data_IF_597616592894
#
_entry.id   IF_597616592894
#
_cell.length_a   1.000
_cell.length_b   1.000
_cell.length_c   1.000
_cell.angle_alpha   90.00
_cell.angle_beta   90.00
_cell.angle_gamma   90.00
#
_symmetry.space_group_name_H-M   'P 1'
#
loop_
_entity.id
_entity.type
_entity.pdbx_description
1 polymer ?
#
# COMPACT_ATOMS: atom_id res chain seq x y z
N UNK A 1 14.16 24.81 -17.79
CA UNK A 1 13.14 25.31 -17.16
C UNK A 1 13.80 25.63 -15.46
N UNK A 2 13.89 26.90 -15.13
CA UNK A 2 14.19 26.99 -14.02
C UNK A 2 12.98 26.20 -12.73
N UNK A 3 13.88 26.45 -11.65
CA UNK A 3 12.73 25.00 -10.92
C UNK A 3 11.43 25.85 -10.31
N UNK A 4 10.94 27.24 -10.14
CA UNK A 4 10.38 28.14 -10.29
C UNK A 4 8.83 27.68 -11.00
N UNK A 5 9.95 27.73 -12.38
CA UNK A 5 8.70 27.73 -13.39
C UNK A 5 8.20 25.62 -13.63
N UNK A 6 8.83 25.17 -12.90
CA UNK A 6 8.72 23.26 -13.17
C UNK A 6 7.54 23.08 -11.80
N UNK A 7 7.45 23.95 -10.45
CA UNK A 7 6.57 24.12 -9.67
C UNK A 7 5.72 24.90 -9.52
N UNK A 8 5.63 25.89 -10.53
CA UNK A 8 4.42 26.10 -11.17
C UNK A 8 3.64 25.46 -12.10
N UNK A 9 3.91 24.66 -12.88
CA UNK A 9 3.56 23.60 -13.65
C UNK A 9 2.61 22.51 -12.83
N UNK A 10 3.51 21.96 -11.79
CA UNK A 10 3.23 20.80 -11.14
C UNK A 10 1.85 21.39 -10.35
N UNK A 11 2.02 22.93 -9.46
CA UNK A 11 0.73 23.49 -8.70
C UNK A 11 -0.16 23.57 -9.84
N UNK A 12 -0.28 23.91 -10.67
CA UNK A 12 -1.60 24.05 -12.17
C UNK A 12 -2.03 22.79 -11.75
N UNK A 13 -1.45 21.58 -12.26
CA UNK A 13 -1.80 20.38 -12.54
C UNK A 13 -2.43 19.50 -11.29
N UNK A 14 -1.90 20.14 -10.35
CA UNK A 14 -2.46 19.48 -8.88
C UNK A 14 -4.10 20.87 -8.23
N UNK A 15 -4.03 21.77 -8.56
CA UNK A 15 -5.13 22.42 -8.44
C UNK A 15 -5.93 21.77 -9.49
N UNK A 16 -6.12 21.64 -10.61
CA UNK A 16 -6.97 20.87 -11.77
C UNK A 16 -7.68 19.58 -11.22
N UNK A 17 -6.64 19.00 -10.46
CA UNK A 17 -6.33 17.88 -10.40
C UNK A 17 -7.45 17.73 -8.88
N UNK A 18 -7.83 18.59 -8.54
CA UNK A 18 -7.85 18.89 -7.20
C UNK A 18 -9.43 19.48 -7.25
N UNK A 19 -9.87 19.98 -7.84
CA UNK A 19 -10.64 20.75 -8.30
C UNK A 19 -11.96 20.10 -9.35
N UNK A 20 -11.31 19.41 -9.71
CA UNK A 20 -12.54 18.49 -10.47
C UNK A 20 -12.96 17.30 -10.17
N UNK A 21 -14.10 17.62 -9.97
CA UNK A 21 -15.01 16.23 -8.94
C UNK A 21 -14.57 14.90 -9.33
N UNK A 22 -14.58 14.67 -10.65
CA UNK A 22 -14.48 13.10 -11.44
C UNK A 22 -12.88 12.17 -11.34
N UNK A 23 -12.18 13.92 -11.22
CA UNK A 23 -10.78 13.87 -10.90
C UNK A 23 -10.37 13.13 -9.40
N UNK A 24 -10.66 14.05 -8.59
CA UNK A 24 -10.81 14.46 -7.54
C UNK A 24 -11.01 12.72 -6.81
N UNK A 25 -12.22 12.25 -7.00
CA UNK A 25 -13.25 11.42 -6.97
C UNK A 25 -12.25 9.73 -7.41
N UNK A 26 -11.47 9.99 -7.83
CA UNK A 26 -10.35 9.19 -8.27
C UNK A 26 -9.02 9.02 -7.03
N UNK A 27 -8.91 9.77 -6.49
CA UNK A 27 -8.06 9.97 -5.50
C UNK A 27 -8.02 9.27 -4.08
N UNK A 28 -6.90 8.09 -4.07
CA UNK A 28 -7.11 7.02 -3.03
C UNK A 28 -5.62 6.83 -2.16
N UNK A 29 -5.63 6.97 -0.71
CA UNK A 29 -4.91 6.75 0.22
C UNK A 29 -4.12 4.82 -0.21
N UNK A 30 -3.05 4.50 -0.31
CA UNK A 30 -2.42 3.10 -0.43
C UNK A 30 -3.03 2.57 1.00
N UNK A 31 -3.40 1.23 0.73
CA UNK A 31 -4.09 0.22 1.87
C UNK A 31 -2.51 -0.16 2.42
N UNK A 32 -1.29 0.02 2.07
CA UNK A 32 -0.03 -0.43 2.95
C UNK A 32 0.23 -0.12 4.50
N UNK A 33 0.03 -0.90 5.03
CA UNK A 33 0.65 -0.60 6.52
C UNK A 33 1.24 0.48 6.65
N UNK A 34 2.61 0.59 6.08
CA UNK A 34 3.32 1.59 6.53
C UNK A 34 3.49 2.44 4.92
N UNK A 35 2.68 2.68 4.99
CA UNK A 35 2.48 3.79 3.17
C UNK A 35 1.35 4.23 3.07
N UNK A 36 2.08 6.20 3.79
CA UNK A 36 0.91 7.47 3.28
C UNK A 36 1.07 7.53 1.77
N UNK A 37 1.42 7.75 1.01
CA UNK A 37 0.90 7.48 -0.27
C UNK A 37 -0.80 7.92 -1.07
N UNK A 38 -0.36 8.66 -1.45
CA UNK A 38 -2.17 9.21 -2.44
C UNK A 38 -1.35 8.97 -3.61
N UNK A 39 -2.77 8.03 -4.64
CA UNK A 39 -2.59 7.79 -5.84
C UNK A 39 -3.95 8.36 -6.68
N UNK A 40 -3.78 8.01 -7.70
CA UNK A 40 -4.94 8.01 -8.55
C UNK A 40 -5.15 6.86 -8.83
N UNK A 41 -6.29 6.49 -8.80
CA UNK A 41 -7.20 5.17 -9.22
C UNK A 41 -7.64 5.28 -11.14
N UNK A 42 -7.18 4.95 -11.93
CA UNK A 42 -7.27 4.79 -13.19
C UNK A 42 -8.03 2.94 -13.80
N UNK A 43 -7.61 2.33 -12.46
CA UNK A 43 -8.10 1.29 -12.79
C UNK A 43 -9.74 1.20 -13.07
N UNK A 44 -9.68 0.08 -14.04
CA UNK A 44 -11.21 -0.71 -14.37
C UNK A 44 -12.14 -1.04 -12.93
N UNK A 45 -13.16 0.01 -12.69
CA UNK A 45 -14.16 -0.15 -11.45
C UNK A 45 -13.05 0.00 -10.14
N UNK A 46 -12.35 0.66 -10.29
CA UNK A 46 -11.47 1.37 -9.25
C UNK A 46 -11.27 0.44 -7.84
N UNK A 47 -10.72 -0.68 -8.45
CA UNK A 47 -10.58 -1.78 -7.40
C UNK A 47 -9.09 -2.07 -7.23
N UNK A 48 -8.78 -0.76 -7.40
CA UNK A 48 -6.88 -0.70 -7.04
C UNK A 48 -6.93 -0.38 -5.78
N UNK A 49 -5.82 -1.13 -4.35
CA UNK A 49 -5.48 -1.21 -2.70
C UNK A 49 -4.02 -0.33 -2.29
N UNK A 50 -3.51 -0.55 -3.47
CA UNK A 50 -2.29 -0.24 -3.53
C UNK A 50 -1.29 0.82 -4.36
N UNK A 51 -1.08 1.88 -3.71
CA UNK A 51 0.05 2.89 -4.58
C UNK A 51 0.70 1.86 -6.20
N UNK A 52 1.38 0.80 -5.82
CA UNK A 52 2.23 0.03 -6.62
C UNK A 52 1.81 -1.48 -6.00
N UNK A 53 1.37 -2.38 -7.01
CA UNK A 53 0.63 -3.41 -7.03
C UNK A 53 2.79 -4.51 -6.57
N UNK A 54 3.59 -3.50 -7.58
CA UNK A 54 5.13 -4.41 -7.01
C UNK A 54 5.67 -3.97 -5.98
N UNK A 55 5.25 -2.46 -5.38
CA UNK A 55 6.38 -2.10 -4.24
C UNK A 55 4.55 -2.93 -2.94
N UNK A 56 3.94 -1.92 -2.82
CA UNK A 56 3.21 -1.75 -1.81
C UNK A 56 2.71 -3.41 -1.76
N UNK A 57 2.02 -3.50 -2.93
CA UNK A 57 0.81 -5.16 -2.97
C UNK A 57 2.00 -6.13 -2.75
N UNK A 58 3.55 -6.19 -3.29
CA UNK A 58 4.12 -7.51 -2.80
C UNK A 58 4.51 -7.37 -1.10
N UNK A 59 4.70 -6.18 -0.54
CA UNK A 59 5.37 -5.71 0.47
C UNK A 59 4.14 -6.09 1.77
N UNK A 60 2.41 -6.40 1.14
CA UNK A 60 1.91 -6.72 2.23
C UNK A 60 1.87 -8.78 1.56
N UNK A 61 2.00 -9.04 0.29
CA UNK A 61 1.63 -10.52 0.47
C UNK A 61 2.95 -10.86 0.99
N UNK A 62 3.93 -10.32 1.10
CA UNK A 62 5.08 -11.33 1.59
C UNK A 62 4.68 -11.07 3.37
N UNK A 63 4.35 -9.90 3.74
CA UNK A 63 4.36 -9.92 5.41
C UNK A 63 3.50 -10.98 5.73
N UNK A 64 1.96 -10.88 4.41
CA UNK A 64 0.76 -12.25 5.29
C UNK A 64 1.51 -13.32 5.32
N UNK A 65 2.45 -13.45 3.91
CA UNK A 65 2.95 -15.01 3.99
C UNK A 65 3.98 -15.22 5.20
N UNK A 66 5.18 -14.87 6.12
CA UNK A 66 5.61 -14.45 7.40
C UNK A 66 4.55 -14.34 8.18
N UNK A 67 3.81 -13.84 8.32
CA UNK A 67 2.50 -13.86 9.52
C UNK A 67 1.83 -15.40 9.60
N UNK A 68 1.91 -16.21 8.27
CA UNK A 68 1.29 -17.45 8.29
C UNK A 68 2.54 -18.39 8.54
N UNK A 69 3.28 -18.18 8.35
CA UNK A 69 4.90 -19.06 8.64
C UNK A 69 5.22 -19.15 10.30
N UNK A 70 4.27 -18.16 10.92
CA UNK A 70 5.35 -17.90 12.04
C UNK A 70 3.59 -18.37 13.15
N UNK A 71 2.70 -18.46 12.43
CA UNK A 71 1.59 -19.10 12.75
C UNK A 71 1.59 -20.43 12.59
N UNK A 72 2.50 -21.04 12.26
CA UNK A 72 2.93 -22.45 12.26
C UNK A 72 3.77 -22.98 13.07
N UNK A 73 4.66 -22.15 13.54
CA UNK A 73 6.06 -23.13 14.57
C UNK A 73 4.60 -23.43 16.00
N UNK A 74 4.41 -24.53 16.02
CA UNK A 74 4.18 -25.29 16.88
C UNK A 74 4.67 -25.30 18.35
N UNK A 75 4.45 -24.99 19.17
CA UNK A 75 5.08 -25.05 20.78
C UNK A 75 6.07 -26.13 20.82
N UNK A 76 7.23 -25.95 21.52
CA UNK A 76 8.17 -27.37 21.49
C UNK A 76 7.31 -28.39 22.08
N UNK A 77 7.33 -29.42 21.79
CA UNK A 77 7.17 -30.80 22.45
C UNK A 77 7.28 -30.51 23.88
N UNK A 78 6.20 -31.06 24.94
CA UNK A 78 6.75 -30.88 26.47
C UNK A 78 7.57 -32.22 26.84
N UNK A 79 8.89 -31.81 27.77
CA UNK A 79 9.37 -33.36 27.64
C UNK A 79 8.44 -34.12 28.18
N UNK A 80 8.34 -35.69 27.50
CA UNK A 80 6.96 -36.82 27.98
C UNK A 80 8.27 -37.19 29.53
N UNK A 81 7.06 -37.07 30.47
CA UNK A 81 7.90 -37.55 31.91
C UNK A 81 7.66 -39.22 31.40
N UNK A 82 9.03 -39.46 31.67
CA UNK A 82 8.94 -41.34 31.58
C UNK A 82 9.31 -41.03 33.13
N UNK A 83 7.14 -41.75 33.64
CA UNK A 83 7.06 -42.53 34.80
C UNK A 83 8.26 -43.63 35.84
N UNK A 84 8.56 -43.61 36.52
CA UNK A 84 9.37 -44.26 37.46
C UNK A 84 9.07 -45.55 38.09
#
# INVERSE_FOLDING_TARGET
PDCERLLAAVARDAVELLTDPVARGALRRCEGEACGRLYLDGSRGRRRRWCSSEVCGNRERVARHRRRARGGEEAPDPPREIDA
#
